data_IF_904494996708
#
_entry.id   IF_904494996708
#
_cell.length_a   1.000
_cell.length_b   1.000
_cell.length_c   1.000
_cell.angle_alpha   90.00
_cell.angle_beta   90.00
_cell.angle_gamma   90.00
#
_symmetry.space_group_name_H-M   'P 1'
#
loop_
_entity.id
_entity.type
_entity.pdbx_description
1 polymer ?
#
# COMPACT_ATOMS: atom_id res chain seq x y z
N UNK A 1 9.65 1.14 -24.35
CA UNK A 1 11.52 0.91 -23.47
C UNK A 1 12.31 0.10 -24.13
N UNK A 2 13.22 0.13 -24.65
CA UNK A 2 14.22 -0.85 -25.37
C UNK A 2 15.29 -0.93 -23.56
N UNK A 3 15.15 -2.36 -23.15
CA UNK A 3 16.30 -2.78 -22.27
C UNK A 3 17.78 -3.15 -23.18
N UNK A 4 18.34 -3.09 -22.07
CA UNK A 4 19.95 -3.46 -22.90
C UNK A 4 20.00 -4.73 -22.88
N UNK A 5 20.95 -5.11 -24.09
CA UNK A 5 21.21 -6.60 -24.05
C UNK A 5 21.55 -7.55 -22.91
N UNK A 6 20.96 -8.86 -22.28
CA UNK A 6 20.88 -9.49 -21.36
C UNK A 6 20.04 -9.37 -20.09
N UNK A 7 19.05 -8.22 -20.13
CA UNK A 7 17.82 -8.54 -19.19
C UNK A 7 16.87 -9.48 -19.39
N UNK A 8 16.51 -10.27 -18.72
CA UNK A 8 15.90 -11.45 -18.30
C UNK A 8 14.56 -11.44 -18.37
N UNK A 9 14.45 -10.99 -17.04
CA UNK A 9 12.93 -10.20 -16.50
C UNK A 9 12.99 -9.45 -16.32
N UNK A 10 11.75 -8.17 -16.66
CA UNK A 10 11.48 -7.03 -15.85
C UNK A 10 9.91 -7.12 -16.03
N UNK A 11 9.75 -6.53 -14.28
CA UNK A 11 9.05 -6.56 -13.81
C UNK A 11 8.84 -5.17 -13.41
N UNK A 12 7.64 -4.39 -14.02
CA UNK A 12 7.31 -3.11 -13.25
C UNK A 12 6.69 -2.97 -11.86
N UNK A 13 7.45 -2.19 -10.66
CA UNK A 13 7.15 -2.50 -9.22
C UNK A 13 5.47 -1.42 -9.73
N UNK A 14 4.56 -2.03 -9.05
CA UNK A 14 3.49 -1.41 -8.45
C UNK A 14 3.11 -0.91 -7.48
N UNK A 15 2.96 0.10 -6.98
CA UNK A 15 2.85 0.51 -5.69
C UNK A 15 1.11 1.26 -5.75
N UNK A 16 0.60 1.61 -4.27
CA UNK A 16 -0.49 2.75 -4.52
C UNK A 16 -0.04 3.43 -4.67
N UNK A 17 -0.49 4.81 -5.37
CA UNK A 17 -0.15 5.75 -5.37
C UNK A 17 -0.59 6.93 -4.30
N UNK A 18 0.64 7.77 -4.22
CA UNK A 18 0.23 8.56 -2.95
C UNK A 18 -1.16 8.92 -2.87
N UNK A 19 -1.45 10.06 -3.63
CA UNK A 19 -2.25 10.22 -3.54
C UNK A 19 -3.85 9.21 -3.08
N UNK A 20 -3.57 8.36 -3.62
CA UNK A 20 -4.69 7.07 -2.91
C UNK A 20 -4.07 6.85 -1.38
N UNK A 21 -2.81 6.80 -0.85
CA UNK A 21 -3.02 6.59 0.07
C UNK A 21 -3.23 7.48 1.18
N UNK A 22 -2.71 8.68 0.66
CA UNK A 22 -3.53 10.44 1.02
C UNK A 22 -4.91 10.26 2.07
N UNK A 23 -5.82 9.67 0.57
CA UNK A 23 -7.09 9.56 0.57
C UNK A 23 -7.08 8.37 1.70
N UNK A 24 -7.15 7.34 2.08
CA UNK A 24 -7.46 6.20 2.77
C UNK A 24 -7.02 6.54 4.24
N UNK A 25 -5.55 7.02 4.64
CA UNK A 25 -5.41 7.94 5.67
C UNK A 25 -6.60 8.80 6.23
N UNK A 26 -6.82 9.74 5.30
CA UNK A 26 -8.01 10.88 5.94
C UNK A 26 -9.30 9.78 6.16
N UNK A 27 -9.85 9.07 5.55
CA UNK A 27 -11.09 7.97 5.65
C UNK A 27 -11.14 7.15 6.66
N UNK A 28 -10.10 6.62 7.13
CA UNK A 28 -9.39 5.76 8.44
C UNK A 28 -9.44 7.03 9.29
N UNK A 29 -9.11 7.96 9.11
CA UNK A 29 -9.08 8.87 10.21
C UNK A 29 -10.37 9.46 10.93
N UNK A 30 -11.41 10.28 10.02
CA UNK A 30 -12.39 9.94 9.92
C UNK A 30 -13.74 9.12 10.59
N UNK A 31 -13.47 7.54 10.29
CA UNK A 31 -13.72 6.69 10.65
C UNK A 31 -13.61 6.52 12.28
N UNK A 32 -12.43 6.69 12.60
CA UNK A 32 -11.89 6.37 13.91
C UNK A 32 -12.34 8.01 14.83
N UNK A 33 -12.71 8.91 13.91
CA UNK A 33 -12.87 10.48 15.08
C UNK A 33 -14.93 9.98 15.15
N UNK A 34 -15.31 8.98 13.91
CA UNK A 34 -16.87 8.73 14.04
C UNK A 34 -16.74 7.44 15.24
N UNK A 35 -15.84 6.37 14.97
CA UNK A 35 -16.13 5.29 15.72
C UNK A 35 -16.13 5.80 17.60
N UNK A 36 -15.15 6.89 17.85
CA UNK A 36 -14.74 7.41 19.32
C UNK A 36 -16.24 8.22 19.62
N UNK A 37 -16.90 8.55 18.63
CA UNK A 37 -18.01 9.82 18.68
C UNK A 37 -19.46 8.59 19.03
N UNK A 38 -19.39 7.56 18.46
CA UNK A 38 -20.35 6.28 18.82
C UNK A 38 -20.17 5.66 19.81
N UNK A 39 -18.63 5.42 20.58
CA UNK A 39 -18.46 4.82 21.87
C UNK A 39 -18.34 5.33 23.10
N UNK A 40 -18.77 6.97 22.66
CA UNK A 40 -19.22 8.02 23.54
C UNK A 40 -20.75 7.87 23.94
N UNK A 41 -21.25 7.79 22.66
CA UNK A 41 -22.68 7.32 22.74
C UNK A 41 -23.39 6.15 23.36
N UNK A 42 -22.72 5.24 23.27
CA UNK A 42 -22.76 3.77 23.62
C UNK A 42 -22.97 3.42 25.31
N UNK A 43 -22.10 4.55 25.29
CA UNK A 43 -21.38 4.27 26.82
C UNK A 43 -22.71 4.93 28.01
N UNK A 44 -23.52 6.05 27.26
CA UNK A 44 -24.15 6.52 28.32
C UNK A 44 -25.58 5.92 27.64
N UNK A 45 -26.18 5.43 26.66
CA UNK A 45 -26.99 4.40 26.66
C UNK A 45 -27.05 2.65 26.91
N UNK A 46 -25.37 2.69 27.44
CA UNK A 46 -25.22 1.69 28.32
C UNK A 46 -25.95 1.55 29.77
N UNK A 47 -25.45 2.65 30.18
CA UNK A 47 -25.97 3.31 31.66
C UNK A 47 -27.57 3.52 31.93
N UNK A 48 -27.95 3.70 30.26
CA UNK A 48 -29.58 4.03 30.60
C UNK A 48 -30.10 2.75 30.17
N UNK A 49 -29.41 1.21 30.74
CA UNK A 49 -30.38 0.28 30.17
C UNK A 49 -30.67 -0.40 28.85
N UNK A 50 -29.78 0.13 28.00
CA UNK A 50 -29.91 -0.61 26.81
C UNK A 50 -28.45 -1.20 26.41
N UNK A 51 -28.57 -2.81 26.14
CA UNK A 51 -27.01 -3.15 26.25
C UNK A 51 -26.94 -3.33 25.02
N UNK A 52 -28.02 -4.19 23.86
CA UNK A 52 -27.74 -4.99 22.91
C UNK A 52 -27.31 -3.92 21.48
N UNK A 53 -28.15 -2.83 21.27
CA UNK A 53 -28.07 -1.86 20.37
C UNK A 53 -26.46 -1.34 20.29
N UNK A 54 -25.66 -1.20 21.45
CA UNK A 54 -24.81 -0.08 21.56
C UNK A 54 -23.76 -1.35 21.37
N UNK A 55 -23.35 -2.14 22.09
CA UNK A 55 -22.72 -3.17 22.00
C UNK A 55 -22.15 -3.86 20.22
N UNK A 56 -23.55 -3.57 19.12
CA UNK A 56 -23.48 -4.09 18.20
C UNK A 56 -22.64 -3.13 17.06
N UNK A 57 -23.28 -1.47 17.35
CA UNK A 57 -22.75 -0.44 17.09
C UNK A 57 -20.80 -0.05 17.35
N UNK A 58 -20.61 -0.66 18.51
CA UNK A 58 -19.54 -0.75 18.56
C UNK A 58 -18.35 -1.53 17.77
N UNK A 59 -19.24 -2.56 17.75
CA UNK A 59 -18.22 -3.87 17.18
C UNK A 59 -18.23 -3.69 15.90
N UNK A 60 -19.31 -3.45 14.88
CA UNK A 60 -19.67 -2.82 13.68
C UNK A 60 -18.40 -1.33 13.18
N UNK A 61 -18.39 -0.77 14.51
CA UNK A 61 -17.52 0.76 13.73
C UNK A 61 -16.05 0.02 14.34
N UNK A 62 -15.29 -0.86 15.16
CA UNK A 62 -13.94 -1.22 15.32
C UNK A 62 -13.91 -2.21 14.00
N UNK A 63 -14.88 -3.00 13.24
CA UNK A 63 -14.98 -4.18 12.55
C UNK A 63 -14.40 -3.50 10.98
N UNK A 64 -15.29 -1.60 11.04
CA UNK A 64 -15.09 -0.95 10.36
C UNK A 64 -13.36 -0.33 9.87
N UNK A 65 -12.95 -0.03 11.31
CA UNK A 65 -11.71 0.81 11.50
C UNK A 65 -10.70 -0.22 11.10
N UNK A 66 -10.54 -1.35 11.52
CA UNK A 66 -9.64 -2.54 11.33
C UNK A 66 -9.51 -3.18 9.37
N UNK A 67 -10.70 -2.58 9.31
CA UNK A 67 -10.79 -2.93 7.81
C UNK A 67 -10.07 -1.83 6.96
N UNK A 68 -10.35 -0.29 7.09
CA UNK A 68 -10.27 0.92 6.97
C UNK A 68 -8.46 0.94 6.92
N UNK A 69 -7.80 0.03 7.96
CA UNK A 69 -6.82 0.27 8.32
C UNK A 69 -5.90 -0.46 7.27
N UNK A 70 -6.13 -2.16 7.04
CA UNK A 70 -5.90 -2.42 6.35
C UNK A 70 -5.89 -2.24 5.04
N UNK A 71 -6.38 -1.92 4.06
CA UNK A 71 -6.99 -1.42 3.43
C UNK A 71 -5.88 -0.23 3.02
N UNK A 72 -5.68 1.15 4.17
CA UNK A 72 -4.78 1.72 4.11
C UNK A 72 -2.99 1.44 3.97
N UNK A 73 -3.05 0.58 3.94
CA UNK A 73 -1.53 -0.10 4.08
C UNK A 73 -1.49 -0.87 2.75
N UNK A 74 -2.97 -1.15 1.89
CA UNK A 74 -2.75 -2.05 0.93
C UNK A 74 -2.80 -3.36 1.06
N UNK A 75 -3.42 -3.92 2.28
CA UNK A 75 -3.57 -5.57 2.66
C UNK A 75 -4.57 -6.01 1.74
N UNK A 76 -5.73 -5.08 1.82
CA UNK A 76 -7.30 -5.06 1.38
C UNK A 76 -6.98 -4.30 0.08
N UNK A 77 -7.66 -4.94 -1.02
CA UNK A 77 -7.52 -4.58 -2.10
C UNK A 77 -6.10 -5.10 -3.32
N UNK A 78 -5.27 -5.63 -2.55
CA UNK A 78 -4.44 -6.21 -3.57
C UNK A 78 -3.63 -5.80 -4.82
N UNK A 79 -3.52 -5.32 -6.03
CA UNK A 79 -2.84 -5.38 -7.20
C UNK A 79 -3.79 -4.36 -7.74
N UNK A 80 -5.05 -4.08 -7.31
CA UNK A 80 -6.28 -3.65 -7.93
C UNK A 80 -5.74 -2.08 -7.75
N UNK A 81 -5.17 -1.69 -6.65
CA UNK A 81 -5.03 -0.16 -6.42
C UNK A 81 -3.90 -0.03 -6.74
N UNK A 82 -3.06 -0.94 -7.16
CA UNK A 82 -1.54 -0.60 -7.13
C UNK A 82 -1.33 -0.03 -9.05
N UNK A 83 -0.60 0.61 -9.32
CA UNK A 83 0.01 1.20 -10.65
C UNK A 83 1.38 1.29 -10.66
N UNK A 84 2.37 1.10 -11.28
CA UNK A 84 3.96 1.07 -11.94
C UNK A 84 3.66 2.61 -11.79
N UNK A 85 5.18 2.48 -10.88
CA UNK A 85 5.78 3.28 -9.83
C UNK A 85 7.27 4.08 -10.48
N UNK A 86 7.25 3.07 -11.71
CA UNK A 86 8.36 3.77 -12.31
C UNK A 86 9.80 3.22 -12.01
N UNK A 87 9.86 2.02 -11.18
CA UNK A 87 10.71 0.89 -10.72
C UNK A 87 10.19 -0.07 -11.32
N UNK A 88 11.58 -0.41 -12.27
CA UNK A 88 11.43 -2.23 -12.58
C UNK A 88 12.38 -3.02 -11.76
N UNK A 89 12.16 -4.31 -11.49
CA UNK A 89 12.85 -5.43 -10.66
C UNK A 89 13.68 -6.02 -12.03
N UNK A 90 14.56 -6.12 -12.28
CA UNK A 90 15.33 -6.86 -13.39
C UNK A 90 16.15 -7.83 -12.87
N UNK A 91 16.31 -8.90 -14.09
CA UNK A 91 17.26 -9.88 -13.69
C UNK A 91 18.36 -9.52 -14.88
N UNK A 92 19.62 -9.69 -14.41
CA UNK A 92 20.53 -9.67 -15.84
C UNK A 92 21.32 -11.15 -15.85
N UNK A 93 21.84 -11.11 -16.95
CA UNK A 93 23.06 -12.27 -17.21
C UNK A 93 24.12 -12.03 -17.16
N UNK A 94 24.95 -12.77 -16.80
CA UNK A 94 26.82 -12.44 -16.61
C UNK A 94 27.17 -11.97 -17.58
N UNK A 95 26.37 -11.92 -18.59
CA UNK A 95 26.74 -11.46 -20.45
C UNK A 95 26.63 -9.64 -20.23
N UNK A 96 25.51 -9.51 -19.21
CA UNK A 96 25.32 -7.55 -19.16
C UNK A 96 26.53 -6.90 -18.91
N UNK A 97 26.56 -5.84 -19.96
CA UNK A 97 27.60 -4.86 -19.75
C UNK A 97 27.03 -3.88 -18.64
N UNK A 98 27.93 -4.37 -17.41
CA UNK A 98 27.48 -3.39 -16.38
C UNK A 98 27.74 -1.92 -16.06
N UNK A 99 28.54 -0.95 -16.99
CA UNK A 99 28.79 0.01 -17.16
C UNK A 99 27.67 0.69 -18.26
N UNK A 100 27.36 -0.06 -18.73
CA UNK A 100 26.09 0.53 -19.46
C UNK A 100 25.05 0.28 -19.20
N UNK A 101 24.90 -0.72 -18.37
CA UNK A 101 23.88 -0.83 -17.03
C UNK A 101 23.59 0.28 -16.26
N UNK A 102 24.75 1.03 -15.64
CA UNK A 102 24.67 1.83 -14.62
C UNK A 102 24.65 3.38 -15.11
N UNK A 103 25.20 3.12 -16.68
CA UNK A 103 24.96 4.75 -17.45
C UNK A 103 23.84 4.95 -17.71
N UNK A 104 22.60 4.00 -17.90
CA UNK A 104 21.22 4.13 -18.08
C UNK A 104 20.53 4.20 -17.29
N UNK A 105 20.82 2.98 -15.85
CA UNK A 105 19.55 3.20 -15.52
C UNK A 105 20.20 3.33 -13.36
N UNK A 106 19.22 4.18 -13.04
CA UNK A 106 20.13 4.15 -11.44
C UNK A 106 19.22 2.89 -10.79
N UNK A 107 20.28 2.24 -9.57
CA UNK A 107 20.18 1.20 -9.01
C UNK A 107 19.89 1.54 -8.21
N UNK A 108 18.32 1.31 -7.43
CA UNK A 108 17.61 1.58 -6.43
C UNK A 108 17.89 0.59 -5.14
N UNK A 109 18.23 -1.00 -5.78
CA UNK A 109 18.01 -1.82 -4.43
C UNK A 109 18.45 -3.17 -5.20
N UNK A 110 19.14 -4.30 -4.70
CA UNK A 110 19.71 -5.34 -5.12
C UNK A 110 19.60 -6.35 -4.21
N UNK A 111 18.85 -6.85 -4.44
CA UNK A 111 18.11 -8.21 -3.35
C UNK A 111 17.74 -9.65 -4.39
N UNK A 112 18.51 -10.84 -4.11
CA UNK A 112 18.36 -12.40 -4.07
C UNK A 112 18.60 -12.10 -5.55
N UNK A 113 20.23 -11.73 -6.05
CA UNK A 113 20.05 -11.57 -7.51
C UNK A 113 19.10 -10.69 -8.64
N UNK A 114 18.39 -10.28 -7.99
CA UNK A 114 17.43 -8.87 -8.67
C UNK A 114 17.95 -7.35 -8.32
N UNK A 115 18.25 -6.47 -9.59
CA UNK A 115 18.13 -5.44 -9.11
C UNK A 115 16.96 -4.93 -9.10
N UNK A 116 16.51 -3.82 -8.41
CA UNK A 116 15.67 -2.72 -8.36
C UNK A 116 16.09 -1.38 -8.99
N UNK A 117 15.40 -0.95 -10.47
CA UNK A 117 15.96 -0.16 -11.10
C UNK A 117 15.00 0.95 -11.67
N UNK A 118 15.34 2.24 -11.76
CA UNK A 118 14.81 3.27 -12.21
C UNK A 118 15.51 4.11 -13.36
N UNK A 119 14.84 4.33 -14.23
CA UNK A 119 15.48 4.77 -15.92
C UNK A 119 16.03 6.39 -15.41
N UNK A 120 17.55 7.21 -15.40
CA UNK A 120 17.78 7.79 -15.26
C UNK A 120 17.52 8.95 -16.55
N UNK A 121 16.72 10.29 -16.39
CA UNK A 121 16.17 10.87 -17.12
C UNK A 121 17.59 11.59 -17.97
#
# INVERSE_FOLDING_TARGET
MEFINGVILIEAVKSMPIWLQITAYFVTLAIFILDIYITVKVSRSIAEGEFLKPIVAEVLGVALLVTAGAFAKGEIGGDYFKVPNGLYRVTVTAETDMTEFQDTYEIVDYKDGVYTIKVRE
#
